data_IF_741846763368
#
_entry.id   IF_741846763368
#
_cell.length_a   1.000
_cell.length_b   1.000
_cell.length_c   1.000
_cell.angle_alpha   90.00
_cell.angle_beta   90.00
_cell.angle_gamma   90.00
#
_symmetry.space_group_name_H-M   'P 1'
#
loop_
_entity.id
_entity.type
_entity.pdbx_description
1 polymer ?
#
# COMPACT_ATOMS: atom_id res chain seq x y z
N UNK A 1 4.65 14.06 19.53
CA UNK A 1 3.61 13.37 18.51
C UNK A 1 3.53 12.33 18.18
N UNK A 2 2.51 11.88 18.28
CA UNK A 2 2.11 10.49 18.26
C UNK A 2 2.49 9.16 17.21
N UNK A 3 2.96 8.44 17.80
CA UNK A 3 4.23 7.32 17.06
C UNK A 3 3.73 7.00 15.96
N UNK A 4 2.37 6.43 15.72
CA UNK A 4 1.73 6.33 14.49
C UNK A 4 1.99 7.19 13.17
N UNK A 5 2.16 8.88 13.25
CA UNK A 5 2.04 10.25 12.41
C UNK A 5 3.71 9.86 12.86
N UNK A 6 5.15 9.62 12.89
CA UNK A 6 5.98 9.48 12.96
C UNK A 6 6.37 8.23 11.57
N UNK A 7 5.74 7.39 12.27
CA UNK A 7 5.76 6.30 10.84
C UNK A 7 5.29 6.57 9.48
N UNK A 8 4.01 7.45 9.53
CA UNK A 8 3.15 7.71 7.88
C UNK A 8 4.17 9.25 8.02
N UNK A 9 4.87 9.87 8.39
CA UNK A 9 5.61 11.11 7.79
C UNK A 9 7.26 10.38 7.56
N UNK A 10 7.47 9.64 8.18
CA UNK A 10 8.64 8.61 7.37
C UNK A 10 8.32 7.93 6.27
N UNK A 11 7.21 7.17 6.00
CA UNK A 11 6.52 6.65 5.31
C UNK A 11 6.47 7.66 3.47
N UNK A 12 6.06 8.85 4.02
CA UNK A 12 5.53 9.32 2.78
C UNK A 12 7.47 10.19 2.47
N UNK A 13 8.18 10.50 3.43
CA UNK A 13 9.79 10.90 3.35
C UNK A 13 10.28 9.59 1.77
N UNK A 14 10.27 8.41 2.18
CA UNK A 14 11.07 7.31 1.75
C UNK A 14 10.14 7.39 0.17
N UNK A 15 8.59 7.73 0.17
CA UNK A 15 8.03 7.60 -1.01
C UNK A 15 8.56 9.06 -2.01
N UNK A 16 8.48 10.45 -1.40
CA UNK A 16 9.54 11.22 -2.01
C UNK A 16 10.95 10.82 -2.65
N UNK A 17 11.59 10.17 -1.69
CA UNK A 17 12.82 9.92 -1.59
C UNK A 17 13.09 8.89 -2.87
N UNK A 18 12.11 7.93 -2.81
CA UNK A 18 12.16 6.84 -3.94
C UNK A 18 11.38 7.03 -5.24
N UNK A 19 10.69 7.97 -4.77
CA UNK A 19 9.72 8.06 -6.17
C UNK A 19 9.82 9.62 -7.44
N UNK A 20 10.95 10.47 -6.48
CA UNK A 20 11.18 11.51 -7.27
C UNK A 20 12.34 11.05 -7.80
N UNK A 21 13.44 10.23 -7.26
CA UNK A 21 14.23 9.05 -8.69
C UNK A 21 13.62 8.55 -9.68
N UNK A 22 12.79 7.53 -8.97
CA UNK A 22 12.19 7.08 -10.12
C UNK A 22 11.26 7.73 -11.23
N UNK A 23 10.47 8.72 -11.14
CA UNK A 23 10.15 9.75 -12.06
C UNK A 23 11.70 10.43 -12.98
N UNK A 24 12.54 11.10 -12.18
CA UNK A 24 13.79 11.35 -12.78
C UNK A 24 13.94 10.81 -13.90
N UNK A 25 14.69 9.03 -13.92
CA UNK A 25 15.18 8.25 -14.02
C UNK A 25 14.28 7.28 -15.50
N UNK A 26 13.36 7.88 -14.99
CA UNK A 26 12.22 7.36 -16.21
C UNK A 26 12.03 8.27 -17.36
N UNK A 27 11.77 9.29 -17.16
CA UNK A 27 12.06 10.61 -18.03
C UNK A 27 13.25 10.61 -18.97
N UNK A 28 14.93 10.51 -17.97
CA UNK A 28 16.06 9.64 -18.60
C UNK A 28 15.95 9.09 -19.56
N UNK A 29 15.38 7.68 -18.92
CA UNK A 29 14.95 6.37 -19.98
C UNK A 29 14.33 7.08 -21.31
N UNK A 30 13.50 7.48 -20.79
CA UNK A 30 12.68 7.83 -22.39
C UNK A 30 12.88 9.19 -23.31
N UNK A 31 14.50 9.53 -22.92
CA UNK A 31 14.66 10.23 -23.83
C UNK A 31 14.74 11.67 -23.86
N UNK A 32 14.17 12.38 -22.50
CA UNK A 32 14.22 13.77 -22.19
C UNK A 32 15.22 14.61 -22.54
N UNK A 33 15.01 15.56 -23.04
CA UNK A 33 16.47 16.37 -23.84
C UNK A 33 17.15 17.12 -22.94
N UNK A 34 16.82 17.21 -21.47
CA UNK A 34 17.49 17.97 -20.84
C UNK A 34 18.81 16.96 -19.66
N UNK A 35 19.47 17.05 -19.25
CA UNK A 35 20.22 15.93 -18.16
C UNK A 35 19.62 16.71 -17.11
N UNK A 36 19.28 15.07 -16.10
CA UNK A 36 18.11 15.13 -15.39
C UNK A 36 19.62 14.29 -14.04
N UNK A 37 19.23 14.68 -12.63
CA UNK A 37 20.01 14.26 -11.75
C UNK A 37 19.91 12.64 -11.61
N UNK A 38 19.70 11.44 -12.37
CA UNK A 38 19.43 10.22 -11.80
C UNK A 38 20.16 9.52 -10.84
N UNK A 39 20.89 10.05 -10.20
CA UNK A 39 22.25 9.10 -9.65
C UNK A 39 21.64 9.38 -8.27
N UNK A 40 20.75 10.35 -8.03
CA UNK A 40 19.72 10.65 -6.71
C UNK A 40 19.32 9.04 -6.20
N UNK A 41 20.13 8.45 -5.03
CA UNK A 41 19.42 7.26 -4.78
C UNK A 41 19.19 6.53 -5.78
N UNK A 42 20.45 5.31 -5.93
CA UNK A 42 19.80 4.12 -6.58
C UNK A 42 19.39 2.76 -6.20
N UNK A 43 18.49 2.74 -5.22
CA UNK A 43 17.65 2.03 -4.93
C UNK A 43 16.38 2.77 -4.26
N UNK A 44 16.19 2.93 -5.89
CA UNK A 44 14.74 3.39 -5.23
C UNK A 44 13.33 2.95 -5.16
N UNK A 45 13.94 1.53 -5.76
CA UNK A 45 12.60 0.55 -5.48
C UNK A 45 12.34 0.33 -4.33
N UNK A 46 14.23 0.01 -3.78
CA UNK A 46 13.99 -0.95 -2.53
C UNK A 46 13.23 0.17 -1.49
N UNK A 47 13.71 1.69 -1.53
CA UNK A 47 13.18 2.82 -0.74
C UNK A 47 11.66 2.80 -0.58
N UNK A 48 10.56 2.50 -2.28
CA UNK A 48 9.51 2.43 -2.21
C UNK A 48 8.82 1.32 -1.73
N UNK A 49 9.33 -0.10 -2.10
CA UNK A 49 8.95 -1.51 -1.33
C UNK A 49 9.07 -1.14 0.15
N UNK A 50 10.25 -1.40 0.59
CA UNK A 50 10.72 -1.68 2.24
C UNK A 50 10.92 -0.75 3.08
N UNK A 51 10.80 1.04 1.90
CA UNK A 51 10.75 2.05 2.78
C UNK A 51 9.35 2.44 3.17
N UNK A 52 8.72 3.14 1.88
CA UNK A 52 7.48 3.66 1.94
C UNK A 52 5.98 2.74 2.31
N UNK A 53 5.94 1.63 1.22
CA UNK A 53 4.78 0.50 1.56
C UNK A 53 5.08 -0.67 3.19
N UNK A 54 6.17 -0.71 3.56
CA UNK A 54 6.68 -1.19 4.66
C UNK A 54 5.97 -0.47 5.87
N UNK A 55 5.99 0.98 5.19
CA UNK A 55 6.20 1.79 6.58
C UNK A 55 4.84 1.94 6.88
N UNK A 56 3.85 2.46 5.33
CA UNK A 56 2.64 2.38 5.55
C UNK A 56 1.72 1.30 6.02
N UNK A 57 2.20 -0.14 5.55
CA UNK A 57 1.41 -1.41 5.82
C UNK A 57 2.01 -1.44 7.70
N UNK A 58 2.90 -1.34 8.19
CA UNK A 58 3.88 -1.56 9.47
C UNK A 58 2.68 -0.69 10.34
N UNK A 59 2.33 0.44 10.10
CA UNK A 59 1.43 1.38 10.57
C UNK A 59 -0.10 0.95 10.43
N UNK A 60 -0.84 0.14 9.52
CA UNK A 60 -2.04 -0.28 9.51
C UNK A 60 -2.07 -1.32 10.38
N UNK A 61 -1.15 -2.17 10.22
CA UNK A 61 -1.02 -3.39 11.36
C UNK A 61 -0.83 -3.12 12.57
N UNK A 62 0.19 -1.97 13.40
CA UNK A 62 0.48 -1.85 14.64
C UNK A 62 -0.37 -0.65 15.09
N UNK A 63 -0.78 0.17 14.45
CA UNK A 63 -1.54 1.35 14.76
C UNK A 63 -3.20 1.26 14.69
N UNK A 64 -3.74 0.74 12.86
CA UNK A 64 -5.06 1.03 12.82
C UNK A 64 -5.84 -0.62 13.22
N UNK A 65 -5.03 -1.49 12.94
CA UNK A 65 -6.05 -2.80 12.96
C UNK A 65 -5.22 -3.65 14.47
N UNK A 66 -4.05 -2.56 15.10
CA UNK A 66 -4.26 -2.98 16.74
C UNK A 66 -5.32 -2.10 17.24
N UNK A 67 -5.79 -0.96 17.19
CA UNK A 67 -6.29 -0.19 17.67
C UNK A 67 -8.44 -1.08 17.56
N UNK A 68 -8.09 -1.49 16.45
CA UNK A 68 -9.39 -2.28 16.18
C UNK A 68 -9.79 -3.71 16.44
N UNK A 69 -9.08 -4.01 16.96
CA UNK A 69 -8.81 -5.68 17.46
C UNK A 69 -8.47 -5.26 19.09
N UNK A 70 -7.70 -4.73 19.51
CA UNK A 70 -7.42 -4.78 20.92
C UNK A 70 -8.04 -3.63 22.01
N UNK A 71 -8.24 -2.30 21.05
CA UNK A 71 -9.15 -1.18 21.44
C UNK A 71 -7.67 -0.33 21.96
N UNK A 72 -6.87 -0.56 21.68
CA UNK A 72 -5.33 0.39 21.95
C UNK A 72 -4.34 0.37 20.52
N UNK A 73 -3.77 1.18 20.80
CA UNK A 73 -2.54 0.94 19.52
C UNK A 73 -1.22 -0.26 20.36
N UNK A 74 -0.37 -0.50 18.88
CA UNK A 74 0.89 -1.34 19.73
C UNK A 74 1.75 -0.13 20.19
N UNK A 75 2.43 -0.61 21.78
CA UNK A 75 3.37 -0.27 22.25
C UNK A 75 4.30 0.79 21.60
N UNK A 76 4.05 1.56 22.08
CA UNK A 76 5.11 3.37 21.40
C UNK A 76 6.73 2.80 20.99
N UNK A 77 6.93 2.20 22.27
CA UNK A 77 8.54 1.19 21.86
C UNK A 77 8.85 0.64 20.49
N UNK A 78 7.14 -0.37 20.29
CA UNK A 78 7.80 -1.41 19.16
C UNK A 78 7.51 -0.43 17.90
N UNK A 79 6.73 0.26 17.93
CA UNK A 79 6.51 1.09 17.13
C UNK A 79 7.65 1.90 16.09
N UNK A 80 8.26 2.19 17.27
CA UNK A 80 9.30 3.22 17.39
C UNK A 80 10.70 2.35 16.73
N UNK A 81 10.59 1.26 17.37
CA UNK A 81 11.94 0.20 16.80
C UNK A 81 11.78 -0.42 15.49
N UNK A 82 10.72 -0.49 15.38
CA UNK A 82 9.91 -1.25 14.03
C UNK A 82 10.34 0.07 12.92
N UNK A 83 10.07 0.87 13.14
CA UNK A 83 10.18 2.20 12.09
C UNK A 83 11.79 2.80 12.17
N UNK A 84 12.70 2.97 13.16
CA UNK A 84 13.95 2.77 12.90
C UNK A 84 14.60 1.53 12.58
N UNK A 85 14.20 0.59 12.71
CA UNK A 85 14.66 -0.79 11.60
C UNK A 85 14.71 -0.80 10.22
N UNK A 86 13.04 -0.09 10.03
CA UNK A 86 12.96 -0.10 8.10
C UNK A 86 14.13 1.01 8.26
N UNK A 87 14.32 2.28 8.42
CA UNK A 87 15.38 3.22 8.65
C UNK A 87 16.74 3.00 8.14
N UNK A 88 16.77 2.12 9.03
CA UNK A 88 18.61 1.44 9.10
C UNK A 88 18.91 0.77 7.70
N UNK A 89 17.76 -0.20 7.38
CA UNK A 89 17.78 -0.92 6.23
C UNK A 89 17.55 -0.47 4.88
N UNK A 90 16.74 0.94 4.79
CA UNK A 90 17.12 1.77 3.92
C UNK A 90 18.25 2.22 3.51
N UNK A 91 18.90 3.04 4.63
CA UNK A 91 20.06 3.70 4.68
C UNK A 91 21.74 2.52 4.15
N UNK A 92 21.79 1.59 4.89
CA UNK A 92 22.18 0.66 4.44
C UNK A 92 22.21 -0.12 2.95
N UNK A 93 20.74 -0.24 2.02
CA UNK A 93 20.79 -0.49 0.67
C UNK A 93 21.55 0.70 -0.14
N UNK A 94 21.29 2.44 0.63
CA UNK A 94 21.69 3.19 -0.27
C UNK A 94 22.94 3.38 -0.12
N UNK A 95 24.36 2.78 1.03
CA UNK A 95 25.02 2.53 1.34
C UNK A 95 25.82 1.39 0.70
N UNK A 96 24.63 0.61 -0.14
CA UNK A 96 25.07 -0.97 -1.13
C UNK A 96 25.81 -2.30 -0.29
N UNK A 97 24.85 -2.26 0.85
CA UNK A 97 24.95 -2.85 1.80
C UNK A 97 24.41 -4.35 2.18
N UNK A 98 24.59 -5.66 1.60
CA UNK A 98 23.29 -6.64 1.79
C UNK A 98 22.84 -6.47 3.46
N UNK A 99 23.75 -6.09 4.42
CA UNK A 99 23.35 -6.10 5.51
C UNK A 99 21.11 -5.25 5.83
N UNK A 100 21.20 -4.74 4.38
CA UNK A 100 19.87 -4.29 4.35
C UNK A 100 18.32 -4.91 4.64
N UNK A 101 19.05 -6.44 3.33
CA UNK A 101 17.82 -6.98 3.42
C UNK A 101 17.63 -8.23 5.03
N UNK A 102 18.78 -7.85 5.70
CA UNK A 102 18.64 -8.91 7.16
C UNK A 102 17.85 -7.76 7.93
N UNK A 103 18.48 -6.64 7.68
CA UNK A 103 17.19 -5.34 8.88
C UNK A 103 16.03 -5.67 8.67
N UNK A 104 15.49 -5.59 7.60
CA UNK A 104 14.07 -5.41 6.18
C UNK A 104 14.00 -6.97 7.13
N UNK A 105 14.13 -8.19 7.60
CA UNK A 105 13.73 -9.01 7.49
C UNK A 105 13.65 -9.21 9.10
N UNK A 106 14.63 -8.56 10.25
CA UNK A 106 13.79 -7.83 11.42
C UNK A 106 12.77 -7.37 11.27
N UNK A 107 12.83 -6.10 10.71
CA UNK A 107 11.33 -5.35 10.38
C UNK A 107 10.50 -6.54 9.88
N UNK A 108 10.37 -7.59 9.65
CA UNK A 108 9.19 -8.22 9.15
C UNK A 108 8.93 -9.49 10.60
N UNK A 109 9.66 -9.52 11.04
CA UNK A 109 9.75 -10.63 12.66
C UNK A 109 9.17 -9.95 13.05
N UNK A 110 9.63 -8.58 13.41
CA UNK A 110 8.49 -7.71 14.27
C UNK A 110 7.45 -7.66 14.35
N UNK A 111 6.92 -7.58 12.59
CA UNK A 111 5.03 -7.43 12.12
C UNK A 111 4.74 -8.99 12.63
N UNK A 112 5.73 -10.41 12.20
CA UNK A 112 5.11 -11.54 12.45
C UNK A 112 4.67 -11.26 13.85
N UNK A 113 6.02 -11.56 14.67
CA UNK A 113 5.47 -11.70 16.18
C UNK A 113 4.27 -10.38 16.58
N UNK A 114 4.30 -9.40 16.29
CA UNK A 114 2.71 -8.36 17.01
C UNK A 114 1.57 -9.40 16.22
N UNK A 115 1.44 -10.09 14.93
CA UNK A 115 0.42 -11.16 14.67
C UNK A 115 -0.35 -11.27 15.69
N UNK A 116 0.41 -12.12 16.72
CA UNK A 116 -0.46 -12.99 17.85
C UNK A 116 -1.20 -12.07 18.74
N UNK A 117 -1.42 -10.55 18.52
CA UNK A 117 -2.55 -9.85 19.06
C UNK A 117 -4.06 -9.71 17.72
N UNK A 118 -3.74 -10.00 16.17
CA UNK A 118 -4.71 -10.34 15.65
C UNK A 118 -5.17 -11.69 15.47
N UNK A 119 -4.46 -12.60 15.74
CA UNK A 119 -4.15 -13.76 15.98
C UNK A 119 -5.41 -14.44 16.93
N UNK A 120 -5.02 -13.84 17.53
CA UNK A 120 -5.91 -14.08 19.39
C UNK A 120 -7.70 -13.27 19.00
N UNK A 121 -8.45 -13.67 19.91
CA UNK A 121 -9.94 -13.02 20.00
C UNK A 121 -10.09 -11.49 20.02
N UNK A 122 -10.89 -10.74 19.58
CA UNK A 122 -10.47 -9.83 19.73
C UNK A 122 -11.17 -9.04 20.86
N UNK A 123 -10.98 -7.60 21.61
CA UNK A 123 -11.83 -7.48 22.60
C UNK A 123 -13.46 -7.37 23.01
N UNK A 124 -13.45 -7.16 21.79
CA UNK A 124 -15.36 -7.09 21.66
C UNK A 124 -15.89 -8.63 21.33
N UNK A 125 -15.03 -10.17 21.56
CA UNK A 125 -15.05 -11.37 21.05
C UNK A 125 -14.78 -11.85 19.70
N UNK A 126 -14.22 -11.19 18.89
CA UNK A 126 -14.42 -11.49 17.13
C UNK A 126 -13.68 -12.40 17.14
N UNK A 127 -13.98 -13.59 16.17
CA UNK A 127 -12.26 -14.66 16.31
C UNK A 127 -11.80 -14.30 14.61
N UNK A 128 -10.40 -14.46 15.10
CA UNK A 128 -9.75 -14.21 13.76
C UNK A 128 -10.42 -14.67 12.37
N UNK A 129 -10.65 -14.12 11.42
CA UNK A 129 -10.85 -14.70 10.58
C UNK A 129 -9.89 -14.79 8.88
N UNK A 130 -10.49 -14.92 7.45
CA UNK A 130 -9.40 -15.14 6.85
C UNK A 130 -8.43 -14.00 6.43
N UNK A 131 -9.08 -12.90 6.36
CA UNK A 131 -8.44 -11.63 6.63
C UNK A 131 -6.98 -11.99 7.53
N UNK A 132 -6.92 -12.33 8.80
CA UNK A 132 -6.03 -12.18 9.90
C UNK A 132 -5.06 -13.32 9.58
N UNK A 133 -5.24 -14.13 9.10
CA UNK A 133 -4.34 -15.87 8.71
C UNK A 133 -4.08 -15.41 7.41
N UNK A 134 -4.44 -14.35 6.21
CA UNK A 134 -3.72 -13.70 5.26
C UNK A 134 -2.48 -13.37 5.13
N UNK A 135 -3.29 -12.45 6.20
CA UNK A 135 -1.73 -10.73 6.75
C UNK A 135 -0.87 -11.56 7.14
N UNK A 136 -0.85 -12.98 8.25
CA UNK A 136 0.37 -13.55 9.10
C UNK A 136 0.96 -14.21 7.47
N UNK A 137 0.30 -15.12 6.69
CA UNK A 137 0.98 -15.53 5.92
C UNK A 137 1.75 -14.66 4.40
N UNK A 138 1.21 -13.57 4.75
CA UNK A 138 1.63 -12.72 3.61
C UNK A 138 3.49 -12.26 3.82
N UNK A 139 3.49 -12.02 5.52
CA UNK A 139 4.48 -11.45 6.38
C UNK A 139 5.32 -12.55 6.40
N UNK A 140 4.96 -14.02 6.38
CA UNK A 140 5.58 -15.40 6.10
C UNK A 140 6.24 -15.32 4.79
N UNK A 141 5.56 -15.51 3.45
CA UNK A 141 5.92 -15.03 1.90
C UNK A 141 6.80 -14.47 1.58
N UNK A 142 6.50 -12.95 2.83
CA UNK A 142 7.70 -11.89 2.37
C UNK A 142 8.71 -11.98 2.76
N UNK A 143 8.73 -12.52 4.10
CA UNK A 143 10.22 -12.67 4.86
C UNK A 143 11.10 -14.04 4.29
N UNK A 144 10.82 -15.12 3.49
CA UNK A 144 11.09 -16.24 2.83
C UNK A 144 11.76 -15.16 1.56
N UNK A 145 11.45 -14.36 0.85
CA UNK A 145 11.33 -13.37 -0.59
C UNK A 145 12.40 -12.21 -0.34
N UNK A 146 12.11 -12.19 0.90
CA UNK A 146 13.37 -11.10 1.08
C UNK A 146 15.14 -12.01 1.83
N UNK A 147 14.79 -12.64 2.10
CA UNK A 147 15.92 -13.92 2.60
C UNK A 147 16.54 -14.27 1.04
N UNK A 148 15.32 -14.15 0.07
CA UNK A 148 15.86 -14.88 -1.05
C UNK A 148 17.01 -13.89 -1.94
N UNK A 149 15.96 -12.65 -2.13
CA UNK A 149 16.50 -11.77 -2.72
C UNK A 149 17.84 -10.78 -1.77
N UNK A 150 17.95 -11.22 -0.82
CA UNK A 150 20.02 -10.83 -0.23
C UNK A 150 20.76 -12.22 -0.45
N UNK A 151 20.22 -12.72 -2.08
CA UNK A 151 21.21 -13.69 -2.51
C UNK A 151 21.26 -13.65 -3.82
N UNK A 152 19.63 -13.41 -4.40
CA UNK A 152 19.94 -13.15 -5.92
C UNK A 152 19.45 -12.10 -6.49
N UNK A 153 19.07 -10.59 -5.66
CA UNK A 153 18.59 -9.73 -5.95
C UNK A 153 17.42 -9.84 -7.49
N UNK A 154 16.30 -9.69 -7.00
CA UNK A 154 15.72 -10.04 -8.07
C UNK A 154 14.61 -9.04 -7.48
N UNK A 155 14.36 -7.73 -8.26
CA UNK A 155 13.51 -6.98 -7.48
C UNK A 155 12.26 -6.67 -7.71
N UNK A 156 11.52 -7.21 -8.33
CA UNK A 156 10.34 -7.47 -8.70
C UNK A 156 9.60 -8.81 -7.65
N UNK A 157 10.21 -9.54 -7.21
CA UNK A 157 9.86 -10.12 -5.92
C UNK A 157 9.49 -9.17 -4.69
N UNK A 158 10.24 -8.62 -4.45
CA UNK A 158 9.81 -7.38 -3.73
C UNK A 158 8.08 -6.86 -3.56
N UNK A 159 7.62 -6.94 -4.76
CA UNK A 159 6.42 -6.08 -5.44
C UNK A 159 4.78 -7.34 -4.75
N UNK A 160 5.46 -8.55 -3.73
CA UNK A 160 4.73 -9.59 -3.72
C UNK A 160 4.30 -9.05 -2.15
N UNK A 161 5.20 -8.63 -1.08
CA UNK A 161 5.02 -7.94 0.20
C UNK A 161 3.55 -6.64 -0.30
N UNK A 162 3.80 -5.87 -0.84
CA UNK A 162 2.27 -4.92 -0.79
C UNK A 162 1.72 -5.60 -1.56
N UNK A 163 1.22 -6.25 -2.47
CA UNK A 163 0.20 -6.77 -3.04
C UNK A 163 -0.50 -7.76 -2.36
N UNK A 164 0.24 -8.39 -2.02
CA UNK A 164 -0.62 -9.81 -0.85
C UNK A 164 -0.95 -8.89 0.36
N UNK A 165 -0.57 -8.06 0.92
CA UNK A 165 -0.76 -7.26 2.41
C UNK A 165 -1.80 -6.75 1.81
N UNK A 166 -2.14 -5.57 0.53
CA UNK A 166 -2.80 -4.90 0.21
C UNK A 166 -4.09 -6.31 -0.10
N UNK A 167 -3.31 -7.16 -1.10
CA UNK A 167 -5.15 -7.97 -1.73
C UNK A 167 -5.39 -8.78 0.10
N UNK A 168 -4.64 -8.66 0.66
CA UNK A 168 -5.30 -9.63 2.23
C UNK A 168 -6.24 -8.34 2.79
N UNK A 169 -5.85 -7.26 2.94
CA UNK A 169 -6.55 -5.86 3.61
C UNK A 169 -7.80 -5.87 2.78
N UNK A 170 -7.89 -5.71 1.32
CA UNK A 170 -9.03 -5.95 0.60
C UNK A 170 -9.92 -7.12 0.64
N UNK A 171 -9.57 -8.34 0.93
CA UNK A 171 -10.63 -9.18 1.79
C UNK A 171 -11.60 -8.70 2.62
N UNK A 172 -11.27 -8.06 3.26
CA UNK A 172 -12.23 -7.37 4.80
C UNK A 172 -12.64 -5.90 4.52
N UNK A 173 -11.88 -5.06 3.44
CA UNK A 173 -12.54 -3.72 3.74
C UNK A 173 -13.19 -3.33 2.13
N UNK A 174 -13.15 -4.49 1.68
CA UNK A 174 -14.12 -4.33 0.29
C UNK A 174 -15.46 -4.22 0.32
N UNK A 175 -15.95 -4.89 1.53
CA UNK A 175 -17.48 -4.72 1.67
C UNK A 175 -17.77 -3.59 2.02
N UNK A 176 -17.12 -3.39 3.18
CA UNK A 176 -17.38 -2.07 3.73
C UNK A 176 -17.63 -0.57 2.65
N UNK A 177 -16.10 -1.06 1.96
CA UNK A 177 -16.41 0.35 0.99
C UNK A 177 -17.13 0.20 0.13
N UNK A 178 -17.67 -1.07 -0.61
CA UNK A 178 -19.16 -1.32 -1.38
C UNK A 178 -20.08 -1.42 -1.42
N UNK A 179 -20.79 -1.17 0.63
CA UNK A 179 -22.14 -0.49 0.53
C UNK A 179 -22.66 -1.72 1.19
N UNK A 180 -21.63 -2.23 1.97
CA UNK A 180 -21.69 -3.41 3.39
C UNK A 180 -21.99 -4.81 2.26
N UNK A 181 -21.44 -4.85 1.29
CA UNK A 181 -21.75 -6.52 0.61
C UNK A 181 -21.04 -7.45 1.14
N UNK A 182 -21.85 -8.29 1.24
CA UNK A 182 -20.65 -9.53 1.53
C UNK A 182 -19.92 -10.22 0.53
N UNK A 183 -18.46 -10.78 1.15
CA UNK A 183 -17.48 -11.11 0.14
C UNK A 183 -17.27 -12.47 0.32
N UNK A 184 -17.18 -13.02 -0.55
CA UNK A 184 -16.78 -14.55 -0.29
C UNK A 184 -15.18 -14.67 -0.55
N UNK A 185 -15.13 -15.18 1.03
CA UNK A 185 -14.29 -15.57 1.68
C UNK A 185 -13.09 -16.47 1.10
N UNK A 186 -13.85 -17.29 0.57
CA UNK A 186 -12.99 -18.79 0.02
C UNK A 186 -12.73 -18.54 -1.14
N UNK A 187 -13.36 -17.81 -2.26
CA UNK A 187 -12.83 -17.33 -3.44
C UNK A 187 -11.84 -16.08 -3.12
N UNK A 188 -12.07 -15.30 -2.10
CA UNK A 188 -11.64 -14.34 -1.64
C UNK A 188 -9.78 -15.05 -1.32
N UNK A 189 -9.21 -16.01 -0.61
CA UNK A 189 -8.63 -16.63 -0.57
C UNK A 189 -7.89 -17.30 -1.52
N UNK A 190 -8.89 -17.99 -2.41
CA UNK A 190 -7.80 -18.44 -3.48
C UNK A 190 -7.31 -18.18 -4.32
N UNK A 191 -8.27 -16.33 -5.11
CA UNK A 191 -7.74 -15.22 -5.70
C UNK A 191 -6.46 -14.98 -5.05
N UNK A 192 -5.88 -14.91 -3.69
CA UNK A 192 -5.05 -14.59 -2.69
C UNK A 192 -3.41 -15.08 -3.47
N UNK A 193 -4.17 -16.87 -3.11
CA UNK A 193 -2.80 -17.87 -3.48
C UNK A 193 -2.70 -17.97 -4.90
N UNK A 194 -2.90 -17.97 -5.75
CA UNK A 194 -3.01 -17.68 -6.80
C UNK A 194 -2.08 -16.35 -7.60
N UNK A 195 -2.62 -15.56 -6.68
CA UNK A 195 -1.65 -13.88 -6.87
C UNK A 195 -0.21 -14.47 -6.74
N UNK A 196 -0.21 -14.90 -5.55
CA UNK A 196 0.98 -15.19 -4.63
C UNK A 196 2.00 -16.02 -6.13
N UNK A 197 1.16 -17.55 -6.35
CA UNK A 197 1.96 -18.03 -7.23
C UNK A 197 2.26 -16.97 -8.63
N UNK A 198 1.68 -16.58 -9.11
CA UNK A 198 1.71 -15.80 -10.44
C UNK A 198 2.81 -14.86 -10.13
N UNK A 199 2.84 -14.23 -8.88
CA UNK A 199 4.30 -13.54 -8.90
C UNK A 199 5.15 -13.93 -8.61
N UNK A 200 4.98 -14.95 -8.07
CA UNK A 200 6.39 -15.60 -7.74
C UNK A 200 7.31 -16.31 -8.80
N UNK A 201 5.80 -17.32 -9.83
CA UNK A 201 6.12 -17.41 -10.95
C UNK A 201 6.71 -16.88 -12.30
N UNK A 202 6.51 -15.72 -11.94
CA UNK A 202 7.11 -14.86 -13.17
C UNK A 202 7.77 -14.71 -14.31
N UNK A 203 8.21 -14.84 -15.20
CA UNK A 203 8.31 -15.49 -16.57
C UNK A 203 8.20 -16.62 -17.16
N UNK A 204 7.48 -17.46 -15.99
CA UNK A 204 6.80 -18.64 -16.65
C UNK A 204 5.34 -18.78 -17.07
N UNK A 205 5.22 -19.72 -18.38
CA UNK A 205 3.35 -19.77 -18.73
C UNK A 205 2.42 -19.88 -17.37
N UNK A 206 3.11 -20.32 -16.53
CA UNK A 206 2.21 -20.84 -15.03
C UNK A 206 1.79 -19.29 -14.71
N UNK A 207 2.46 -18.49 -14.66
CA UNK A 207 2.16 -16.84 -14.05
C UNK A 207 1.07 -15.93 -14.55
N UNK A 208 1.10 -15.35 -16.07
CA UNK A 208 -0.28 -15.19 -16.42
C UNK A 208 -1.51 -15.75 -16.01
N UNK A 209 -1.19 -17.35 -16.06
CA UNK A 209 -2.50 -18.06 -16.18
C UNK A 209 -3.29 -17.89 -14.48
N UNK A 210 -2.12 -18.10 -13.42
CA UNK A 210 -2.44 -17.56 -12.32
C UNK A 210 -3.00 -16.22 -11.76
N UNK A 211 -2.18 -15.46 -12.24
CA UNK A 211 -2.69 -13.90 -12.43
C UNK A 211 -4.39 -13.86 -12.47
N UNK A 212 -4.41 -14.20 -14.08
CA UNK A 212 -5.91 -14.51 -14.30
C UNK A 212 -7.03 -15.04 -13.47
N UNK A 213 -6.65 -16.09 -13.24
CA UNK A 213 -7.08 -16.95 -12.18
C UNK A 213 -7.50 -15.78 -11.05
N UNK A 214 -6.46 -15.59 -10.54
CA UNK A 214 -6.65 -14.51 -8.90
C UNK A 214 -7.53 -13.44 -9.59
N UNK A 215 -7.31 -12.97 -10.81
CA UNK A 215 -8.08 -12.08 -11.06
C UNK A 215 -9.98 -12.16 -10.86
N UNK A 216 -9.97 -13.33 -12.03
CA UNK A 216 -11.11 -13.83 -12.28
C UNK A 216 -11.83 -13.89 -10.51
N UNK A 217 -10.98 -14.56 -9.96
CA UNK A 217 -11.78 -15.04 -8.42
C UNK A 217 -12.38 -13.71 -7.95
N UNK A 218 -11.31 -12.58 -7.28
CA UNK A 218 -11.19 -11.78 -6.46
C UNK A 218 -12.57 -10.79 -7.32
N UNK A 219 -12.79 -10.54 -8.75
CA UNK A 219 -13.56 -9.86 -9.22
C UNK A 219 -14.80 -10.34 -8.78
N UNK A 220 -15.17 -11.75 -9.18
CA UNK A 220 -16.20 -12.01 -8.71
C UNK A 220 -16.85 -12.55 -7.35
N UNK A 221 -15.89 -12.30 -6.38
CA UNK A 221 -15.87 -12.46 -5.04
C UNK A 221 -15.92 -11.44 -4.59
N UNK A 222 -15.85 -10.27 -5.16
CA UNK A 222 -16.13 -8.67 -4.97
C UNK A 222 -17.55 -7.87 -5.19
N UNK A 223 -17.86 -8.45 -6.82
CA UNK A 223 -18.27 -7.94 -7.20
C UNK A 223 -18.26 -6.74 -7.54
N UNK A 224 -16.63 -5.35 -7.84
CA UNK A 224 -16.28 -4.58 -7.29
C UNK A 224 -17.35 -3.68 -8.60
N UNK A 225 -17.30 -4.25 -9.92
CA UNK A 225 -18.05 -3.19 -11.14
C UNK A 225 -19.49 -3.29 -10.81
N UNK A 226 -20.36 -4.35 -9.97
CA UNK A 226 -21.29 -3.94 -9.70
C UNK A 226 -22.07 -3.60 -8.52
N UNK A 227 -21.07 -3.39 -7.78
CA UNK A 227 -21.33 -2.84 -6.31
C UNK A 227 -22.01 -1.14 -6.15
N UNK A 228 -23.07 -1.41 -5.12
CA UNK A 228 -24.07 0.15 -5.07
C UNK A 228 -23.28 1.34 -4.18
N UNK A 229 -21.81 0.81 -3.75
CA UNK A 229 -20.96 1.85 -3.30
C UNK A 229 -20.94 3.16 -3.53
N UNK A 230 -20.06 3.18 -2.94
CA UNK A 230 -19.59 5.06 -3.01
C UNK A 230 -19.40 4.97 -4.54
N UNK A 231 -19.08 6.47 -5.26
CA UNK A 231 -18.46 6.24 -7.51
C UNK A 231 -16.80 5.91 -7.12
N UNK A 232 -16.45 7.20 -5.99
CA UNK A 232 -14.83 7.15 -6.11
C UNK A 232 -14.27 6.14 -5.95
N UNK A 233 -14.55 5.32 -5.00
CA UNK A 233 -14.18 3.77 -4.70
C UNK A 233 -14.50 2.61 -5.40
N UNK A 234 -15.31 2.79 -5.76
CA UNK A 234 -15.44 1.99 -7.08
C UNK A 234 -15.08 2.19 -8.42
N UNK A 235 -14.66 3.51 -8.52
CA UNK A 235 -14.05 3.50 -9.83
C UNK A 235 -12.36 3.24 -9.73
N UNK A 236 -11.85 3.67 -8.61
CA UNK A 236 -10.32 3.43 -7.96
C UNK A 236 -10.32 1.83 -7.92
N UNK A 237 -10.99 1.32 -7.54
CA UNK A 237 -10.91 -0.22 -7.11
C UNK A 237 -11.20 -0.92 -8.16
N UNK A 238 -12.12 -0.25 -9.44
CA UNK A 238 -12.11 -1.15 -10.88
C UNK A 238 -10.89 -0.86 -11.49
N UNK A 239 -10.51 0.41 -12.11
CA UNK A 239 -9.01 0.72 -12.19
C UNK A 239 -8.09 -0.26 -11.66
N UNK A 240 -7.91 -0.31 -10.56
CA UNK A 240 -6.73 -1.28 -9.95
C UNK A 240 -6.81 -2.39 -9.91
N UNK A 241 -8.15 -3.51 -10.12
CA UNK A 241 -8.29 -4.36 -11.04
C UNK A 241 -8.19 -4.65 -12.21
N UNK A 242 -8.37 -3.31 -13.25
CA UNK A 242 -8.06 -3.26 -14.52
C UNK A 242 -6.51 -3.48 -14.58
N UNK A 243 -5.80 -2.58 -14.05
CA UNK A 243 -4.43 -2.97 -13.92
C UNK A 243 -3.51 -4.26 -13.43
N UNK A 244 -4.23 -4.92 -12.37
CA UNK A 244 -3.85 -6.17 -12.28
C UNK A 244 -4.27 -7.30 -13.34
N UNK A 245 -5.21 -7.10 -14.20
CA UNK A 245 -5.67 -7.51 -15.14
C UNK A 245 -4.58 -7.45 -16.49
N UNK A 246 -4.16 -6.64 -16.55
CA UNK A 246 -3.03 -5.63 -17.85
C UNK A 246 -1.33 -6.52 -17.35
N UNK A 247 -1.21 -6.31 -15.97
CA UNK A 247 -0.28 -7.21 -15.28
C UNK A 247 0.03 -8.14 -15.67
N UNK A 248 -1.43 -9.59 -15.90
CA UNK A 248 -1.40 -10.75 -16.49
C UNK A 248 -1.30 -10.71 -17.80
N UNK A 249 -1.41 -9.78 -18.25
CA UNK A 249 -1.26 -9.95 -20.17
C UNK A 249 0.01 -9.18 -20.56
N UNK A 250 0.34 -8.29 -19.84
CA UNK A 250 1.91 -7.85 -20.07
C UNK A 250 3.23 -8.42 -19.48
N UNK A 251 3.13 -9.79 -19.03
CA UNK A 251 4.09 -10.23 -18.96
C UNK A 251 5.61 -10.90 -19.17
N UNK A 252 4.89 -10.48 -21.04
CA UNK A 252 5.64 -10.46 -21.98
C UNK A 252 6.98 -8.81 -21.60
N UNK A 253 7.03 -8.54 -20.78
CA UNK A 253 7.01 -7.14 -20.99
C UNK A 253 7.63 -6.44 -19.36
N UNK A 254 8.65 -6.54 -18.48
CA UNK A 254 8.95 -6.65 -17.77
C UNK A 254 8.35 -5.14 -17.11
N UNK A 255 8.60 -4.21 -17.48
CA UNK A 255 8.87 -2.59 -16.95
C UNK A 255 6.90 -2.60 -16.99
N UNK A 256 6.39 -3.11 -18.41
CA UNK A 256 4.70 -2.83 -18.23
C UNK A 256 3.92 -3.96 -16.92
N UNK A 257 4.27 -5.04 -16.94
CA UNK A 257 4.00 -5.90 -15.77
C UNK A 257 4.20 -5.06 -14.34
N UNK A 258 5.40 -4.70 -13.99
CA UNK A 258 6.11 -3.80 -12.85
C UNK A 258 4.78 -2.73 -12.91
N UNK A 259 5.19 -1.81 -13.64
CA UNK A 259 4.02 -0.95 -13.75
C UNK A 259 2.70 -0.81 -13.44
N UNK A 260 2.16 -1.64 -13.70
CA UNK A 260 0.53 -2.07 -13.63
C UNK A 260 0.36 -2.70 -12.70
N UNK A 261 1.52 -3.30 -11.44
CA UNK A 261 0.86 -3.38 -10.30
C UNK A 261 1.64 -2.77 -9.31
N UNK A 262 2.72 -2.24 -9.29
CA UNK A 262 3.62 -1.09 -8.78
C UNK A 262 2.22 0.28 -8.56
N UNK A 263 2.42 0.43 -9.74
CA UNK A 263 1.28 1.79 -9.85
C UNK A 263 -0.43 2.03 -10.31
N UNK A 264 -0.53 1.02 -11.32
CA UNK A 264 -1.94 0.37 -11.55
C UNK A 264 -2.10 -0.09 -10.12
N UNK A 265 -1.72 -1.46 -9.76
CA UNK A 265 -3.29 -1.92 -8.88
C UNK A 265 -2.89 -1.61 -7.22
N UNK A 266 -1.66 -1.49 -6.83
CA UNK A 266 -1.13 -0.84 -5.37
C UNK A 266 -1.38 0.49 -4.78
N UNK A 267 -1.34 1.53 -6.34
CA UNK A 267 -1.96 3.01 -5.77
C UNK A 267 -3.43 3.45 -6.09
N UNK A 268 -4.09 2.55 -7.02
CA UNK A 268 -4.97 3.03 -6.98
C UNK A 268 -5.95 2.23 -6.32
N UNK A 269 -5.42 1.01 -5.33
CA UNK A 269 -6.35 0.38 -4.55
C UNK A 269 -6.32 1.31 -3.30
N UNK A 270 -4.90 1.99 -2.93
CA UNK A 270 -4.80 2.85 -2.00
C UNK A 270 -5.49 4.25 -1.79
N UNK A 271 -5.96 4.36 -3.43
CA UNK A 271 -6.52 5.49 -3.36
C UNK A 271 -8.27 5.56 -3.18
N UNK A 272 -8.76 4.42 -3.94
CA UNK A 272 -9.84 3.85 -3.65
C UNK A 272 -10.50 3.35 -1.99
N UNK A 273 -9.37 2.94 -1.46
CA UNK A 273 -9.39 2.52 -0.33
C UNK A 273 -8.93 3.41 0.71
N UNK A 274 -9.57 4.60 1.14
CA UNK A 274 -9.31 5.69 2.51
C UNK A 274 -9.69 5.62 3.22
N UNK A 275 -9.91 4.05 3.90
CA UNK A 275 -9.94 3.35 4.97
C UNK A 275 -8.38 3.03 5.70
N UNK A 276 -7.50 2.97 5.27
CA UNK A 276 -6.00 2.62 5.52
C UNK A 276 -5.54 4.07 5.74
N UNK A 277 -5.63 5.10 5.10
CA UNK A 277 -5.22 6.51 5.40
C UNK A 277 -6.14 7.25 6.63
N UNK A 278 -7.53 6.61 6.45
CA UNK A 278 -8.40 7.54 7.73
C UNK A 278 -8.90 6.59 8.79
N UNK A 279 -8.37 5.41 9.00
CA UNK A 279 -8.56 4.29 10.00
C UNK A 279 -7.32 4.90 10.58
N UNK A 280 -5.86 4.91 9.92
CA UNK A 280 -4.47 5.05 10.69
C UNK A 280 -5.07 6.44 11.05
N UNK A 281 -5.51 7.34 10.34
CA UNK A 281 -6.11 8.87 11.13
C UNK A 281 -6.66 8.68 12.18
N UNK A 282 -7.77 8.27 12.76
CA UNK A 282 -8.50 7.68 13.49
C UNK A 282 -7.71 6.67 14.14
N UNK A 283 -6.79 6.26 14.20
CA UNK A 283 -5.91 5.50 14.88
C UNK A 283 -4.70 6.56 15.92
N UNK A 284 -4.52 7.08 15.16
CA UNK A 284 -3.81 8.73 15.22
C UNK A 284 -4.13 9.33 15.97
N UNK A 285 -5.18 9.99 15.71
CA UNK A 285 -5.80 10.95 16.30
C UNK A 285 -7.31 10.64 17.60
N UNK A 286 -7.71 9.64 16.82
CA UNK A 286 -8.46 9.12 18.46
C UNK A 286 -9.91 9.83 17.79
N UNK A 287 -10.25 10.27 16.96
CA UNK A 287 -11.47 10.96 16.35
C UNK A 287 -11.51 10.69 14.62
N UNK A 288 -12.99 10.35 13.90
CA UNK A 288 -12.88 10.24 12.80
C UNK A 288 -12.70 11.65 11.80
N UNK A 289 -12.27 11.49 10.84
CA UNK A 289 -11.92 12.70 9.97
C UNK A 289 -12.61 12.64 8.86
N UNK A 290 -13.09 13.43 8.33
CA UNK A 290 -14.23 13.22 7.04
C UNK A 290 -13.30 13.92 5.75
N UNK A 291 -12.87 13.23 4.70
CA UNK A 291 -12.02 13.50 3.23
C UNK A 291 -13.04 13.59 2.40
N UNK A 292 -13.31 14.88 1.47
CA UNK A 292 -13.75 14.35 0.29
C UNK A 292 -12.89 14.12 -0.79
N UNK A 293 -13.08 13.08 -1.28
CA UNK A 293 -12.08 12.22 -2.25
C UNK A 293 -11.82 13.39 -3.61
N UNK A 294 -10.52 13.26 -4.11
CA UNK A 294 -10.58 14.09 -5.90
C UNK A 294 -10.16 12.96 -6.43
N UNK A 295 -10.89 13.00 -7.78
CA UNK A 295 -10.58 12.64 -9.10
C UNK A 295 -9.02 12.82 -9.41
N UNK A 296 -8.47 14.06 -9.49
CA UNK A 296 -7.32 14.39 -9.81
C UNK A 296 -6.15 13.44 -9.78
N UNK A 297 -6.01 13.03 -8.30
CA UNK A 297 -4.75 11.63 -8.46
C UNK A 297 -5.03 10.64 -9.65
N UNK A 298 -6.75 10.46 -9.57
CA UNK A 298 -7.18 9.32 -10.08
C UNK A 298 -6.61 9.28 -11.85
N UNK A 299 -7.40 10.40 -12.25
CA UNK A 299 -6.86 10.28 -13.56
C UNK A 299 -5.46 11.06 -13.55
N UNK A 300 -4.46 11.93 -12.98
CA UNK A 300 -3.39 11.62 -14.01
C UNK A 300 -2.52 10.91 -13.39
N UNK A 301 -2.51 9.51 -12.57
CA UNK A 301 -2.13 8.63 -12.64
C UNK A 301 -2.35 7.32 -13.46
N UNK A 302 -3.44 7.32 -13.89
CA UNK A 302 -3.77 6.65 -14.74
C UNK A 302 -3.58 6.94 -16.36
N UNK A 303 -4.35 8.03 -16.73
CA UNK A 303 -3.14 8.79 -17.77
C UNK A 303 -1.58 8.40 -18.35
N UNK A 304 -0.88 9.05 -17.37
CA UNK A 304 0.65 8.62 -16.85
C UNK A 304 0.63 7.35 -17.04
N UNK A 305 -0.13 6.17 -16.43
CA UNK A 305 0.23 4.78 -16.34
C UNK A 305 0.08 4.36 -18.23
N UNK A 306 -1.01 4.62 -18.33
CA UNK A 306 -1.36 4.02 -19.96
C UNK A 306 -0.58 5.11 -20.78
N UNK A 307 0.49 5.72 -20.91
CA UNK A 307 1.13 6.44 -21.68
C UNK A 307 2.85 6.03 -21.58
N UNK A 308 2.54 5.49 -19.62
CA UNK A 308 3.87 4.29 -20.03
C UNK A 308 3.48 3.13 -20.38
N UNK A 309 2.89 2.27 -20.48
CA UNK A 309 2.16 0.96 -21.20
C UNK A 309 2.67 1.22 -22.53
N UNK A 310 2.05 1.64 -23.02
CA UNK A 310 2.52 2.51 -24.06
C UNK A 310 4.01 2.83 -24.97
N UNK A 311 4.41 3.28 -24.09
CA UNK A 311 6.15 3.57 -24.29
C UNK A 311 7.09 2.12 -23.87
N UNK A 312 6.33 1.26 -22.95
CA UNK A 312 7.01 -0.02 -22.73
C UNK A 312 6.42 -0.53 -23.75
N UNK A 313 5.65 -0.70 -24.66
CA UNK A 313 5.70 -1.63 -25.51
C UNK A 313 6.07 -1.22 -27.13
N UNK A 314 6.83 -0.28 -26.75
CA UNK A 314 7.86 0.32 -28.32
C UNK A 314 6.77 1.61 -28.60
N UNK A 315 5.97 2.36 -28.38
CA UNK A 315 5.50 3.61 -28.95
C UNK A 315 6.56 4.57 -28.78
N UNK A 316 6.97 5.26 -29.54
CA UNK A 316 8.03 6.48 -29.30
C UNK A 316 7.12 7.99 -29.60
N UNK A 317 6.70 9.01 -29.07
CA UNK A 317 6.12 10.11 -28.77
C UNK A 317 6.65 10.86 -27.99
N UNK A 318 7.08 12.81 -28.29
CA UNK A 318 7.54 13.11 -27.55
C UNK A 318 6.62 13.02 -25.97
N UNK A 319 4.81 13.18 -26.53
CA UNK A 319 4.03 13.08 -25.64
C UNK A 319 3.92 12.14 -23.98
N UNK A 320 4.55 11.06 -24.93
CA UNK A 320 5.45 9.92 -23.64
C UNK A 320 6.00 10.32 -22.52
N UNK A 321 6.91 10.93 -22.40
CA UNK A 321 7.50 11.38 -21.63
C UNK A 321 6.70 12.29 -20.29
N UNK A 322 5.46 12.71 -20.39
CA UNK A 322 4.87 13.29 -19.87
C UNK A 322 3.92 11.81 -19.11
N UNK A 323 4.41 11.16 -19.17
CA UNK A 323 4.28 9.87 -18.20
C UNK A 323 4.61 9.89 -17.22
N UNK A 324 5.31 9.73 -16.72
CA UNK A 324 6.37 10.08 -15.13
C UNK A 324 6.09 10.71 -14.50
N UNK A 325 5.88 12.39 -15.22
CA UNK A 325 5.72 13.70 -14.46
C UNK A 325 3.88 13.56 -13.85
N UNK A 326 3.31 13.07 -14.64
CA UNK A 326 1.70 12.58 -14.44
C UNK A 326 1.27 11.65 -13.20
N UNK A 327 1.76 10.50 -13.28
CA UNK A 327 2.26 9.71 -12.22
C UNK A 327 2.50 9.73 -10.74
N UNK A 328 3.58 10.89 -11.26
CA UNK A 328 4.09 11.58 -9.76
C UNK A 328 3.56 12.32 -9.16
N UNK A 329 3.08 13.30 -9.79
CA UNK A 329 1.74 14.32 -9.34
C UNK A 329 0.66 14.06 -8.86
N UNK A 330 0.13 12.87 -9.65
CA UNK A 330 -1.12 12.21 -9.48
C UNK A 330 -0.66 11.47 -7.99
N UNK A 331 0.50 11.10 -7.68
CA UNK A 331 0.55 10.55 -6.27
C UNK A 331 0.88 11.64 -5.42
N UNK A 332 1.47 12.60 -5.22
CA UNK A 332 1.48 13.48 -4.37
C UNK A 332 0.06 14.54 -4.88
N UNK A 333 -0.44 14.77 -5.47
CA UNK A 333 -1.94 15.42 -5.37
C UNK A 333 -2.38 14.61 -4.26
N UNK A 334 -2.19 13.59 -4.05
CA UNK A 334 -3.63 12.66 -3.00
C UNK A 334 -3.49 12.91 -1.24
N UNK A 335 -2.08 12.73 -1.33
CA UNK A 335 -2.04 13.30 -0.14
C UNK A 335 -1.71 14.83 0.34
N UNK A 336 -0.76 15.62 -0.61
CA UNK A 336 -1.31 17.26 -0.40
C UNK A 336 -2.86 17.50 -0.08
N UNK A 337 -3.70 16.86 -1.06
CA UNK A 337 -5.48 17.03 -0.62
C UNK A 337 -5.71 16.65 0.29
N UNK A 338 -5.60 15.48 1.20
CA UNK A 338 -5.95 14.76 1.65
C UNK A 338 -5.43 15.04 3.36
N UNK A 339 -3.89 15.81 3.31
CA UNK A 339 -3.52 16.36 4.59
C UNK A 339 -4.04 18.31 5.05
N UNK A 340 -4.26 18.56 3.41
CA UNK A 340 -5.14 19.96 3.30
C UNK A 340 -6.48 19.57 4.33
N UNK A 341 -7.21 18.94 3.86
CA UNK A 341 -8.24 18.11 4.66
C UNK A 341 -7.78 17.70 5.97
N UNK A 342 -7.29 17.23 5.93
CA UNK A 342 -6.99 16.06 7.68
C UNK A 342 -6.37 17.17 8.75
N UNK A 343 -5.13 18.21 8.50
CA UNK A 343 -4.26 18.91 9.18
C UNK A 343 -5.52 19.87 10.01
N UNK A 344 -6.03 20.82 9.63
CA UNK A 344 -6.92 21.44 9.74
C UNK A 344 -7.88 21.14 10.64
N UNK A 345 -8.57 20.06 10.55
CA UNK A 345 -9.97 18.98 11.14
C UNK A 345 -8.97 18.48 12.82
N UNK A 346 -7.79 17.85 12.40
CA UNK A 346 -6.86 18.12 13.87
C UNK A 346 -6.62 19.07 14.38
N UNK A 347 -6.03 20.22 14.15
CA UNK A 347 -5.90 21.52 15.05
C UNK A 347 -7.02 22.04 15.56
N UNK A 348 -8.05 21.82 15.24
CA UNK A 348 -9.52 22.32 15.74
C UNK A 348 -9.88 21.48 17.06
N UNK A 349 -9.30 20.18 16.74
CA UNK A 349 -9.85 19.32 18.15
C UNK A 349 -8.75 19.67 19.04
N UNK A 350 -7.56 20.00 18.86
CA UNK A 350 -7.06 20.01 20.13
C UNK A 350 -7.02 21.04 20.24
N UNK A 351 -7.78 22.19 20.08
CA UNK A 351 -8.74 23.40 20.64
C UNK A 351 -9.84 23.13 21.85
N UNK A 352 -10.67 22.20 21.22
CA UNK A 352 -11.63 21.61 22.01
C UNK A 352 -11.32 20.64 23.24
N UNK A 353 -10.87 21.18 24.43
CA UNK A 353 -10.21 21.10 25.46
C UNK A 353 -12.28 21.09 26.13
N UNK A 354 -12.91 19.60 25.69
CA UNK A 354 -13.60 19.15 26.72
C UNK A 354 -14.68 18.09 25.83
N UNK A 355 -14.27 16.83 26.16
CA UNK A 355 -15.15 15.89 25.81
C UNK A 355 -15.98 15.38 26.99
N UNK A 356 -16.78 16.40 27.36
CA UNK A 356 -18.21 15.95 28.37
C UNK A 356 -18.46 14.43 27.74
N UNK A 357 -18.57 13.66 28.64
CA UNK A 357 -18.42 12.18 28.04
C UNK A 357 -20.36 12.74 28.38
N UNK A 358 -21.29 12.26 27.31
CA UNK A 358 -22.20 12.21 27.79
C UNK A 358 -23.30 10.91 28.37
N UNK A 359 -22.86 11.16 30.20
CA UNK A 359 -23.26 10.28 30.64
C UNK A 359 -22.97 11.17 32.15
N UNK A 360 -21.76 11.47 32.26
CA UNK A 360 -21.30 12.20 33.57
C UNK A 360 -21.72 13.73 33.81
N UNK A 361 -22.79 13.23 34.92
CA UNK A 361 -23.33 14.27 35.50
C UNK A 361 -22.03 14.84 36.21
N UNK A 362 -21.90 16.20 36.16
CA UNK A 362 -20.78 17.00 37.63
C UNK A 362 -21.27 16.80 38.49
N UNK A 363 -21.09 16.13 39.55
CA UNK A 363 -20.97 15.74 40.82
C UNK A 363 -21.48 17.33 41.38
N UNK A 364 -23.06 17.10 42.01
CA UNK A 364 -22.97 18.46 43.26
C UNK A 364 -22.42 18.32 44.11
N UNK A 365 -21.42 19.29 44.42
CA UNK A 365 -20.86 19.67 46.39
C UNK A 365 -21.64 20.90 45.99
#
# INVERSE_FOLDING_TARGET
MKSGLILLLLGIAFLMLGGVPAVLNFMDNQGFPVPLPTTLFSAHWFLMIYGFFLLLIGNELLVALSNEWSGRTAPTWLILVFGVTVLIGNVLQEAGSILSYYVILLALVILMNYSRTYLSTSKIGLRPTAYNYLLFVTLLISSLVVSFQAVFDLPWLGLIFPSLTIFAIMSRDLGLVLGGKRINQGEMTLAYLFLALGLLSYGSSLSPISMILAWVLSLHASGIPWAKGRRYPRVALSLAWAWLLVSALAQGNYDSFIHSIALGFLFNTVFGVDSVLMDMLIGVFGRRVSVKPSYLPLVLLNLGLIMRIAFDLGMSSPILFLSAPLQGIGILSFYVLTFRQVIPQVRNIDKSKDLIIKGERPNRS
#
